data_IF_289415085800
#
_entry.id   IF_289415085800
#
_cell.length_a   1.000
_cell.length_b   1.000
_cell.length_c   1.000
_cell.angle_alpha   90.00
_cell.angle_beta   90.00
_cell.angle_gamma   90.00
#
_symmetry.space_group_name_H-M   'P 1'
#
loop_
_entity.id
_entity.type
_entity.pdbx_description
1 polymer ?
#
# COMPACT_ATOMS: atom_id res chain seq x y z
N UNK A 1 15.10 0.51 15.93
CA UNK A 1 16.32 -0.43 14.90
C UNK A 1 17.13 0.62 14.25
N UNK A 2 18.16 0.50 14.14
CA UNK A 2 19.21 0.94 13.39
C UNK A 2 19.42 0.54 11.47
N UNK A 3 19.05 1.31 10.90
CA UNK A 3 19.19 0.38 9.51
C UNK A 3 19.91 0.89 8.70
N UNK A 4 21.45 0.91 8.32
CA UNK A 4 22.32 1.72 7.63
C UNK A 4 21.48 1.70 6.39
N UNK A 5 21.05 1.14 5.32
CA UNK A 5 21.11 1.19 3.89
C UNK A 5 19.39 1.61 3.84
N UNK A 6 18.87 2.44 4.84
CA UNK A 6 17.73 2.77 4.93
C UNK A 6 17.95 4.41 4.60
N UNK A 7 16.72 4.99 3.92
CA UNK A 7 16.74 6.40 3.52
C UNK A 7 16.71 7.39 5.31
N UNK A 8 15.91 6.53 5.99
CA UNK A 8 16.01 6.55 7.23
C UNK A 8 16.15 5.73 8.30
N UNK A 9 17.85 6.19 8.62
CA UNK A 9 18.46 5.23 9.46
C UNK A 9 17.89 4.65 11.19
N UNK A 10 17.15 5.64 11.59
CA UNK A 10 16.31 5.21 12.90
C UNK A 10 14.78 5.14 12.98
N UNK A 11 14.27 3.68 12.60
CA UNK A 11 13.09 3.56 12.33
C UNK A 11 11.96 2.31 12.97
N UNK A 12 10.74 2.58 13.27
CA UNK A 12 10.49 1.13 13.80
C UNK A 12 10.44 0.02 12.32
N UNK A 13 10.59 -1.04 12.40
CA UNK A 13 10.38 -1.79 11.44
C UNK A 13 9.47 -2.54 11.64
N UNK A 14 8.54 -3.43 10.42
CA UNK A 14 7.26 -3.91 10.61
C UNK A 14 7.20 -5.15 9.66
N UNK A 15 7.16 -6.29 9.86
CA UNK A 15 7.17 -7.21 8.89
C UNK A 15 5.61 -7.04 8.21
N UNK A 16 5.17 -7.62 6.66
CA UNK A 16 4.07 -7.29 5.87
C UNK A 16 3.91 -8.17 5.35
N UNK A 17 2.94 -9.10 5.21
CA UNK A 17 2.20 -9.67 4.47
C UNK A 17 1.60 -9.33 3.68
N UNK A 18 1.90 -8.66 2.05
CA UNK A 18 0.72 -8.21 1.13
C UNK A 18 0.90 -8.92 0.02
N UNK A 19 -0.53 -8.81 -0.54
CA UNK A 19 -0.89 -9.56 -1.79
C UNK A 19 -0.72 -8.28 -3.22
N UNK A 20 -1.69 -8.87 -4.17
CA UNK A 20 -1.66 -7.85 -5.19
C UNK A 20 -1.53 -6.11 -5.61
N UNK A 21 -1.31 -5.62 -6.31
CA UNK A 21 -1.04 -4.01 -5.35
C UNK A 21 -1.02 -3.10 -4.52
N UNK A 22 0.03 -4.28 -3.45
CA UNK A 22 0.68 -3.93 -2.32
C UNK A 22 -0.48 -3.79 -1.31
N UNK A 23 -1.68 -4.68 -1.55
CA UNK A 23 -2.67 -4.98 -0.22
C UNK A 23 -1.81 -5.53 0.77
N UNK A 24 -2.24 -4.96 2.23
CA UNK A 24 -1.53 -5.25 3.38
C UNK A 24 -2.69 -6.41 3.70
N UNK A 25 -2.33 -7.72 3.81
CA UNK A 25 -2.99 -8.47 4.56
C UNK A 25 -2.62 -8.54 6.17
N UNK A 26 -1.90 -8.59 6.81
CA UNK A 26 -0.95 -9.04 7.84
C UNK A 26 0.06 -8.19 8.23
N UNK A 27 0.13 -7.68 9.02
CA UNK A 27 1.01 -6.76 9.70
C UNK A 27 1.86 -7.28 11.22
N UNK A 28 3.00 -7.23 11.26
CA UNK A 28 3.58 -7.70 12.62
C UNK A 28 5.28 -6.63 13.08
N UNK A 29 4.79 -6.33 14.23
CA UNK A 29 5.98 -5.01 14.42
C UNK A 29 6.85 -5.95 15.16
N UNK A 30 8.24 -5.23 14.83
CA UNK A 30 9.40 -6.12 14.99
C UNK A 30 9.78 -5.26 16.83
N UNK A 31 9.88 -6.64 17.53
CA UNK A 31 10.22 -6.42 18.67
C UNK A 31 11.77 -6.88 19.59
N UNK A 32 12.34 -7.77 18.55
CA UNK A 32 13.40 -8.65 19.02
C UNK A 32 13.21 -9.49 19.58
N UNK A 33 11.59 -10.09 20.02
CA UNK A 33 11.45 -11.16 20.58
C UNK A 33 10.76 -12.21 19.50
N UNK A 34 11.20 -12.01 17.94
CA UNK A 34 10.33 -12.88 17.13
C UNK A 34 10.40 -14.52 17.15
N UNK A 35 11.84 -14.85 17.79
CA UNK A 35 12.15 -16.34 18.66
C UNK A 35 11.11 -17.22 19.58
N UNK A 36 10.61 -16.30 20.26
CA UNK A 36 10.45 -16.55 22.04
C UNK A 36 9.14 -17.36 21.74
N UNK A 37 9.31 -18.98 22.47
CA UNK A 37 7.91 -19.88 22.30
C UNK A 37 6.77 -19.57 21.96
N UNK A 38 6.46 -18.41 22.80
CA UNK A 38 5.06 -17.71 23.29
C UNK A 38 4.57 -17.71 21.73
N UNK A 39 5.11 -17.22 20.59
CA UNK A 39 4.41 -16.63 19.78
C UNK A 39 4.42 -17.89 18.60
N UNK A 40 4.97 -19.28 18.96
CA UNK A 40 4.96 -20.09 18.31
C UNK A 40 3.80 -20.68 18.55
N UNK A 41 2.79 -21.91 17.69
CA UNK A 41 1.38 -22.65 17.57
C UNK A 41 1.91 -23.92 18.19
N UNK A 42 1.52 -24.77 18.47
CA UNK A 42 1.65 -26.71 18.97
C UNK A 42 2.10 -26.82 17.43
N UNK A 43 2.81 -27.82 17.56
CA UNK A 43 3.34 -28.26 15.80
C UNK A 43 3.92 -27.54 15.00
N UNK A 44 4.38 -26.23 15.38
CA UNK A 44 5.25 -25.52 14.67
C UNK A 44 6.37 -25.56 14.45
N UNK A 45 7.08 -25.78 13.74
CA UNK A 45 8.78 -25.87 14.16
C UNK A 45 9.63 -24.88 13.92
N UNK A 46 10.54 -24.80 14.37
CA UNK A 46 11.89 -23.85 15.03
C UNK A 46 12.52 -23.29 13.99
N UNK A 47 12.52 -22.34 13.04
CA UNK A 47 13.15 -22.39 11.53
C UNK A 47 13.94 -21.28 11.95
N UNK A 48 14.10 -21.02 13.23
CA UNK A 48 14.88 -19.12 13.58
C UNK A 48 14.01 -18.23 13.64
N UNK A 49 14.62 -16.49 13.64
CA UNK A 49 13.68 -15.35 14.05
C UNK A 49 13.22 -15.28 12.93
N UNK A 50 13.90 -15.23 11.66
CA UNK A 50 13.34 -14.82 10.41
C UNK A 50 12.60 -15.93 9.55
N UNK A 51 12.55 -17.31 9.70
CA UNK A 51 11.75 -18.27 9.35
C UNK A 51 10.34 -18.26 10.45
N UNK A 52 10.37 -18.05 11.60
CA UNK A 52 8.97 -18.27 12.32
C UNK A 52 8.36 -16.69 11.84
N UNK A 53 9.00 -15.70 11.67
CA UNK A 53 7.97 -14.65 11.25
C UNK A 53 7.34 -14.74 10.12
N UNK A 54 7.68 -15.82 9.07
CA UNK A 54 6.75 -16.17 7.55
C UNK A 54 5.87 -17.08 8.06
N UNK A 55 6.32 -18.08 9.12
CA UNK A 55 5.01 -18.51 9.59
C UNK A 55 3.91 -18.15 10.41
N UNK A 56 4.19 -17.36 11.24
CA UNK A 56 3.36 -16.19 11.81
C UNK A 56 2.12 -15.90 11.09
N UNK A 57 2.68 -15.10 10.12
CA UNK A 57 2.21 -13.77 8.61
C UNK A 57 1.56 -15.31 7.73
N UNK A 58 1.62 -16.32 7.62
CA UNK A 58 1.36 -17.48 6.77
C UNK A 58 0.25 -18.20 7.16
N UNK A 59 -0.35 -17.55 8.58
CA UNK A 59 -1.25 -18.57 9.19
C UNK A 59 -2.89 -18.26 8.32
N UNK A 60 -2.75 -16.83 8.11
CA UNK A 60 -4.17 -16.62 7.10
C UNK A 60 -4.39 -16.80 6.22
N UNK A 61 -2.84 -17.46 5.26
CA UNK A 61 -3.43 -18.11 4.15
C UNK A 61 -4.05 -19.13 4.11
N UNK A 62 -5.14 -19.46 3.13
CA UNK A 62 -5.52 -20.87 2.89
C UNK A 62 -4.59 -21.84 2.41
N UNK A 63 -4.67 -23.16 2.94
CA UNK A 63 -3.92 -24.12 2.73
C UNK A 63 -4.58 -24.59 2.10
N UNK A 64 -3.77 -25.22 0.82
CA UNK A 64 -4.36 -26.07 -0.35
C UNK A 64 -5.02 -25.63 -1.58
N UNK A 65 -4.13 -24.39 -1.49
CA UNK A 65 -5.56 -23.82 -2.75
C UNK A 65 -4.65 -23.07 -3.88
N UNK A 66 -2.68 -23.51 -4.02
CA UNK A 66 -2.73 -22.85 -4.94
C UNK A 66 -1.41 -21.51 -4.38
N UNK A 67 -2.06 -21.19 -3.31
CA UNK A 67 -1.36 -19.92 -2.87
C UNK A 67 -0.01 -19.98 -3.24
N UNK A 68 0.91 -18.53 -3.16
CA UNK A 68 2.37 -18.84 -3.27
C UNK A 68 2.82 -17.57 -2.56
N UNK A 69 3.71 -17.62 -1.92
CA UNK A 69 4.68 -16.65 -1.15
C UNK A 69 5.77 -16.25 -1.78
N UNK A 70 6.40 -15.40 -1.99
CA UNK A 70 7.56 -14.68 -2.46
C UNK A 70 7.77 -13.70 -1.02
N UNK A 71 9.42 -14.04 -0.41
CA UNK A 71 9.81 -13.67 0.28
C UNK A 71 11.54 -13.27 -0.26
N UNK A 72 12.27 -11.96 0.40
CA UNK A 72 13.32 -11.66 0.52
C UNK A 72 14.34 -12.82 0.63
N UNK A 73 15.42 -12.70 0.51
CA UNK A 73 16.95 -13.24 0.75
C UNK A 73 17.11 -13.33 2.48
N UNK A 74 16.83 -12.38 3.06
CA UNK A 74 16.75 -12.84 4.90
C UNK A 74 15.76 -14.00 5.10
N UNK A 75 14.57 -13.90 4.59
CA UNK A 75 13.77 -14.94 5.06
C UNK A 75 14.21 -15.87 4.64
N UNK A 76 14.79 -16.45 3.44
CA UNK A 76 14.54 -17.93 2.98
C UNK A 76 15.78 -18.68 3.37
N UNK A 77 14.77 -20.21 3.60
CA UNK A 77 15.69 -21.12 4.20
C UNK A 77 15.04 -22.45 3.22
N UNK A 78 15.84 -23.24 3.49
CA UNK A 78 15.08 -24.82 3.02
C UNK A 78 14.46 -25.37 3.93
N UNK A 79 14.43 -25.58 5.18
CA UNK A 79 13.56 -26.11 6.25
C UNK A 79 12.27 -24.91 6.20
N UNK A 80 11.93 -23.89 5.80
CA UNK A 80 10.85 -23.02 5.82
C UNK A 80 10.10 -22.92 4.51
N UNK A 81 10.93 -23.68 3.24
CA UNK A 81 10.18 -23.78 1.92
C UNK A 81 9.75 -25.21 2.04
N UNK A 82 10.01 -26.40 2.79
CA UNK A 82 9.72 -27.89 3.19
C UNK A 82 8.28 -27.17 3.38
N UNK A 83 8.33 -26.92 5.09
CA UNK A 83 7.35 -26.54 5.89
C UNK A 83 6.05 -26.04 5.28
N UNK A 84 6.23 -25.12 4.23
CA UNK A 84 5.39 -24.09 3.97
C UNK A 84 4.47 -25.04 2.68
N UNK A 85 5.62 -26.13 1.93
CA UNK A 85 4.93 -26.65 0.88
C UNK A 85 4.14 -27.95 1.85
N UNK A 86 4.44 -28.53 3.04
CA UNK A 86 3.77 -29.37 3.63
C UNK A 86 2.31 -28.96 4.11
N UNK A 87 2.42 -27.29 4.26
CA UNK A 87 1.29 -26.55 4.94
C UNK A 87 0.70 -26.33 3.60
N UNK A 88 0.76 -26.43 2.47
CA UNK A 88 -0.62 -26.51 1.03
C UNK A 88 -0.15 -25.30 0.70
N UNK A 89 1.39 -24.48 0.85
CA UNK A 89 1.69 -23.31 0.61
C UNK A 89 2.85 -22.93 -0.66
N UNK A 90 2.69 -23.11 -1.71
CA UNK A 90 3.94 -22.92 -2.32
C UNK A 90 4.71 -21.63 -1.78
N UNK A 91 6.28 -21.55 -2.49
CA UNK A 91 7.07 -20.32 -2.13
C UNK A 91 8.49 -20.43 -3.38
N UNK A 92 8.65 -19.00 -3.45
CA UNK A 92 10.11 -18.53 -3.83
C UNK A 92 10.80 -17.80 -3.42
N UNK A 93 11.76 -17.96 -3.27
CA UNK A 93 12.69 -16.51 -2.77
C UNK A 93 14.19 -16.47 -3.11
N UNK A 94 14.94 -15.55 -3.25
CA UNK A 94 16.08 -15.36 -3.30
C UNK A 94 17.21 -16.26 -2.05
N UNK A 95 18.19 -16.59 -2.31
CA UNK A 95 19.03 -17.47 -1.21
C UNK A 95 20.41 -17.22 -1.43
N UNK A 96 20.84 -17.31 -0.31
CA UNK A 96 22.40 -17.32 0.35
C UNK A 96 22.65 -18.43 -0.48
N UNK A 97 24.02 -19.04 -1.21
CA UNK A 97 24.48 -20.08 -1.61
C UNK A 97 24.46 -20.89 -0.31
N UNK A 98 25.53 -20.60 0.37
CA UNK A 98 25.63 -20.92 1.60
C UNK A 98 24.52 -21.90 2.72
N UNK A 99 23.67 -21.40 2.24
CA UNK A 99 22.04 -21.84 3.21
C UNK A 99 21.68 -22.80 2.14
N UNK A 100 22.40 -23.40 1.38
CA UNK A 100 22.26 -24.80 0.38
C UNK A 100 23.20 -25.48 0.86
N UNK A 101 22.53 -26.60 1.42
CA UNK A 101 23.43 -27.80 1.89
C UNK A 101 23.93 -28.37 0.57
N UNK A 102 25.69 -28.41 0.52
CA UNK A 102 26.19 -29.13 -0.60
C UNK A 102 25.98 -28.28 -1.96
N UNK A 103 25.81 -26.88 -1.85
CA UNK A 103 25.60 -26.52 -3.42
C UNK A 103 26.50 -26.91 -4.12
N UNK A 104 25.53 -27.55 -5.25
CA UNK A 104 26.39 -27.26 -6.66
C UNK A 104 26.58 -26.57 -7.63
N UNK A 105 26.22 -25.05 -7.17
CA UNK A 105 26.36 -24.00 -7.92
C UNK A 105 27.86 -23.67 -8.15
N UNK A 106 28.08 -23.58 -9.22
CA UNK A 106 29.25 -22.72 -9.80
C UNK A 106 30.01 -21.84 -9.32
N UNK A 107 31.06 -21.73 -8.89
CA UNK A 107 31.63 -20.23 -8.16
C UNK A 107 31.89 -19.01 -8.69
N UNK A 108 32.29 -18.45 -8.21
CA UNK A 108 32.14 -16.96 -9.02
C UNK A 108 33.28 -16.82 -9.63
N UNK A 109 34.23 -17.67 -10.31
CA UNK A 109 35.17 -17.43 -10.79
C UNK A 109 34.41 -18.25 -12.19
N UNK A 110 34.49 -19.62 -12.30
CA UNK A 110 33.43 -19.85 -13.31
C UNK A 110 32.75 -19.25 -13.82
N UNK A 111 31.70 -19.00 -12.76
CA UNK A 111 30.58 -17.81 -13.58
C UNK A 111 30.54 -16.81 -14.27
N UNK A 112 32.24 -16.48 -13.54
CA UNK A 112 32.57 -14.69 -14.47
C UNK A 112 32.69 -15.25 -15.90
N UNK A 113 33.14 -16.56 -16.53
CA UNK A 113 33.69 -17.06 -17.98
C UNK A 113 31.90 -16.60 -18.61
N UNK A 114 31.25 -17.63 -17.94
CA UNK A 114 29.75 -17.31 -18.50
C UNK A 114 29.02 -16.19 -19.26
N UNK A 115 27.94 -15.95 -19.85
CA UNK A 115 28.15 -14.98 -20.53
C UNK A 115 26.61 -14.36 -19.62
N UNK A 116 26.25 -13.24 -19.57
CA UNK A 116 25.19 -12.05 -19.22
C UNK A 116 23.45 -13.53 -19.76
N UNK A 117 22.64 -14.07 -19.07
CA UNK A 117 21.68 -14.41 -18.75
C UNK A 117 21.92 -16.10 -18.55
N UNK A 118 23.40 -16.34 -18.39
CA UNK A 118 23.40 -17.56 -17.76
C UNK A 118 22.47 -18.54 -16.85
N UNK A 119 22.09 -19.45 -16.99
CA UNK A 119 21.49 -20.05 -15.54
C UNK A 119 21.34 -21.51 -15.56
N UNK A 120 21.67 -22.41 -14.84
CA UNK A 120 21.22 -23.75 -14.34
C UNK A 120 20.48 -23.72 -12.99
N UNK A 121 20.07 -24.74 -13.02
CA UNK A 121 19.35 -25.66 -11.95
C UNK A 121 19.64 -26.61 -11.66
N UNK A 122 19.19 -27.34 -10.57
CA UNK A 122 19.47 -28.24 -9.70
C UNK A 122 18.16 -28.44 -8.40
N UNK A 123 17.70 -29.42 -9.17
CA UNK A 123 16.25 -30.00 -8.52
C UNK A 123 16.66 -31.34 -7.51
N UNK A 124 16.40 -31.48 -6.62
CA UNK A 124 16.31 -32.03 -5.45
C UNK A 124 15.10 -32.34 -4.75
N UNK A 125 14.29 -34.18 -4.21
CA UNK A 125 13.80 -34.25 -3.09
C UNK A 125 14.13 -33.87 -1.66
N UNK A 126 13.75 -33.58 -0.79
CA UNK A 126 14.17 -33.55 0.29
C UNK A 126 12.36 -33.42 1.14
N UNK A 127 13.15 -34.14 2.58
CA UNK A 127 12.06 -34.50 3.33
C UNK A 127 10.68 -34.50 2.62
N UNK A 128 10.45 -35.52 1.17
CA UNK A 128 9.54 -35.75 0.55
C UNK A 128 8.78 -34.36 -0.34
N UNK A 129 9.70 -33.30 -0.33
CA UNK A 129 9.48 -32.54 -1.23
C UNK A 129 10.33 -32.21 -2.33
N UNK A 130 9.71 -31.54 -3.67
CA UNK A 130 10.45 -31.32 -4.73
C UNK A 130 10.58 -29.73 -4.23
N UNK A 131 12.51 -29.44 -4.58
CA UNK A 131 12.47 -28.79 -4.41
C UNK A 131 13.42 -28.10 -5.67
N UNK A 132 13.51 -26.73 -6.21
CA UNK A 132 13.89 -26.86 -7.23
C UNK A 132 14.92 -25.40 -6.25
N UNK A 133 16.32 -25.21 -7.13
CA UNK A 133 17.11 -24.38 -6.69
C UNK A 133 18.04 -23.74 -8.24
N UNK A 134 17.26 -22.41 -8.27
CA UNK A 134 17.84 -22.18 -9.74
C UNK A 134 19.37 -20.77 -9.37
N UNK A 135 19.83 -20.56 -10.64
CA UNK A 135 21.24 -19.62 -10.47
C UNK A 135 20.81 -18.69 -11.95
N UNK A 136 21.00 -17.49 -11.66
CA UNK A 136 20.89 -16.89 -12.76
C UNK A 136 22.30 -15.66 -12.45
N UNK A 137 22.67 -15.38 -13.73
CA UNK A 137 23.70 -14.44 -13.31
C UNK A 137 23.29 -13.49 -14.63
N UNK A 138 22.90 -11.98 -14.10
CA UNK A 138 22.78 -10.59 -14.84
C UNK A 138 23.94 -9.65 -14.76
N UNK A 139 23.88 -8.42 -13.68
CA UNK A 139 24.84 -7.93 -13.20
C UNK A 139 25.45 -8.48 -12.11
N UNK A 140 24.43 -9.15 -11.08
CA UNK A 140 25.41 -9.73 -10.52
C UNK A 140 24.54 -11.42 -10.43
N UNK A 141 25.11 -12.28 -9.71
CA UNK A 141 24.75 -13.57 -9.36
C UNK A 141 23.38 -14.05 -8.40
N UNK A 142 22.26 -14.27 -8.53
CA UNK A 142 21.45 -14.11 -7.34
C UNK A 142 21.41 -15.97 -7.75
N UNK A 143 20.92 -16.26 -6.63
CA UNK A 143 20.39 -17.90 -6.25
C UNK A 143 18.95 -17.59 -5.87
N UNK A 144 18.42 -18.77 -6.37
CA UNK A 144 16.46 -18.82 -6.06
C UNK A 144 16.30 -20.34 -5.54
N UNK A 145 15.57 -20.37 -4.23
CA UNK A 145 15.11 -21.36 -4.00
C UNK A 145 13.39 -21.74 -4.00
N UNK A 146 12.59 -22.37 -4.82
CA UNK A 146 11.35 -22.68 -5.13
C UNK A 146 10.49 -23.76 -4.86
N UNK A 147 9.49 -24.14 -4.69
CA UNK A 147 8.34 -24.98 -4.47
C UNK A 147 7.66 -25.73 -5.57
N UNK A 148 8.01 -24.36 -6.54
CA UNK A 148 7.10 -24.82 -7.64
C UNK A 148 7.10 -23.96 -8.75
N UNK A 149 8.28 -23.63 -9.37
CA UNK A 149 8.71 -22.82 -10.73
C UNK A 149 10.45 -22.96 -10.57
N UNK A 150 10.89 -23.86 -11.86
CA UNK A 150 12.56 -23.85 -11.72
C UNK A 150 12.64 -22.79 -13.03
N UNK A 151 13.21 -23.40 -14.03
CA UNK A 151 14.98 -22.58 -14.99
C UNK A 151 13.71 -22.29 -15.81
N UNK A 152 12.55 -23.09 -16.67
CA UNK A 152 11.88 -23.68 -17.89
C UNK A 152 10.41 -23.04 -17.59
N UNK A 153 10.12 -22.31 -18.76
CA UNK A 153 10.42 -21.89 -20.00
C UNK A 153 11.33 -21.06 -19.84
N UNK A 154 12.49 -21.13 -20.50
CA UNK A 154 12.83 -19.87 -20.23
C UNK A 154 12.64 -18.58 -21.77
N UNK A 155 12.47 -17.48 -21.03
CA UNK A 155 12.04 -16.17 -21.67
C UNK A 155 13.06 -15.54 -22.01
N UNK A 156 12.86 -14.06 -22.86
CA UNK A 156 14.01 -13.04 -23.18
C UNK A 156 13.70 -12.15 -22.87
N UNK A 157 14.69 -11.61 -21.58
CA UNK A 157 14.89 -10.05 -21.59
C UNK A 157 15.33 -8.60 -21.73
N UNK A 158 14.73 -7.49 -22.18
CA UNK A 158 15.02 -6.67 -22.85
C UNK A 158 15.71 -6.14 -21.34
N UNK A 159 17.36 -5.92 -21.75
CA UNK A 159 18.16 -4.95 -20.56
C UNK A 159 19.14 -4.31 -21.29
N UNK A 160 19.53 -3.46 -20.35
CA UNK A 160 20.44 -2.38 -21.22
C UNK A 160 21.97 -2.73 -20.35
N UNK A 161 22.78 -3.29 -21.27
CA UNK A 161 24.21 -3.69 -21.35
C UNK A 161 25.06 -2.04 -21.33
N UNK A 162 25.79 -1.71 -19.94
CA UNK A 162 26.78 -0.29 -20.09
C UNK A 162 27.58 -0.66 -20.97
N UNK A 163 28.31 -1.77 -21.05
CA UNK A 163 29.75 -1.46 -22.09
C UNK A 163 29.54 -1.24 -23.13
N UNK A 164 28.52 -1.92 -23.74
CA UNK A 164 27.94 -1.85 -25.45
C UNK A 164 27.09 -0.81 -25.59
N UNK A 165 26.19 0.06 -24.29
CA UNK A 165 25.66 1.15 -24.44
C UNK A 165 24.04 0.87 -24.93
N UNK A 166 23.68 -0.56 -25.43
CA UNK A 166 22.67 -0.53 -26.07
C UNK A 166 21.90 -1.43 -25.46
N UNK A 167 20.82 -2.14 -25.65
CA UNK A 167 19.81 -2.82 -25.14
C UNK A 167 19.76 -3.84 -25.91
N UNK A 168 20.08 -5.10 -24.93
CA UNK A 168 20.45 -6.61 -25.38
C UNK A 168 18.92 -7.30 -25.01
N UNK A 169 19.11 -8.73 -25.77
CA UNK A 169 18.30 -9.45 -25.11
C UNK A 169 18.69 -10.54 -24.13
N UNK A 170 18.49 -10.63 -23.43
CA UNK A 170 19.30 -11.45 -22.08
C UNK A 170 17.96 -13.15 -21.98
N UNK A 171 18.56 -14.31 -22.18
CA UNK A 171 18.00 -15.54 -21.54
C UNK A 171 17.69 -14.99 -20.73
N UNK A 172 16.61 -15.42 -19.73
CA UNK A 172 15.70 -14.94 -18.37
C UNK A 172 14.81 -16.61 -18.19
N UNK A 173 15.43 -17.14 -16.94
CA UNK A 173 14.68 -18.40 -16.29
C UNK A 173 13.29 -18.12 -16.23
N UNK A 174 11.86 -19.06 -15.96
CA UNK A 174 10.76 -18.85 -15.35
C UNK A 174 11.10 -18.59 -14.11
N UNK A 175 11.65 -19.16 -13.05
CA UNK A 175 11.48 -18.72 -11.95
C UNK A 175 12.18 -16.99 -11.55
N UNK A 176 13.17 -16.52 -12.47
CA UNK A 176 13.33 -15.26 -12.57
C UNK A 176 11.95 -14.09 -12.58
N UNK A 177 11.44 -14.58 -13.67
CA UNK A 177 10.90 -13.98 -14.32
C UNK A 177 9.07 -14.00 -13.09
N UNK A 178 8.55 -15.11 -12.97
CA UNK A 178 7.68 -15.41 -11.63
C UNK A 178 8.04 -14.60 -10.39
N UNK A 179 9.41 -14.54 -9.84
CA UNK A 179 9.98 -13.76 -8.55
C UNK A 179 9.70 -12.44 -8.67
N UNK A 180 10.19 -11.76 -9.70
CA UNK A 180 10.10 -10.30 -9.97
C UNK A 180 8.74 -9.53 -10.41
N UNK A 181 8.29 -10.14 -10.62
CA UNK A 181 6.68 -10.15 -10.76
C UNK A 181 5.77 -9.59 -9.55
N UNK A 182 6.15 -10.64 -8.65
CA UNK A 182 5.53 -10.29 -7.41
C UNK A 182 6.46 -9.54 -6.24
N UNK A 183 7.72 -9.85 -6.41
CA UNK A 183 8.53 -9.55 -5.23
C UNK A 183 8.03 -7.86 -4.59
N UNK A 184 7.82 -7.00 -5.75
CA UNK A 184 7.85 -5.44 -5.59
C UNK A 184 6.66 -4.99 -4.46
N UNK A 185 5.54 -6.22 -4.52
CA UNK A 185 4.25 -5.66 -3.96
C UNK A 185 4.52 -4.98 -2.68
N UNK A 186 5.17 -5.43 -1.72
CA UNK A 186 6.26 -4.67 -0.34
C UNK A 186 6.23 -3.20 -0.56
N UNK A 187 7.04 -3.07 -1.53
CA UNK A 187 7.93 -2.04 -2.01
C UNK A 187 6.62 -1.15 -2.23
N UNK A 188 6.13 -1.33 -3.19
CA UNK A 188 4.54 -0.68 -3.89
C UNK A 188 4.25 -0.06 -2.56
N UNK A 189 3.12 -0.58 -1.33
CA UNK A 189 3.19 0.01 -0.66
C UNK A 189 4.07 0.77 0.42
N UNK A 190 5.16 0.70 0.52
CA UNK A 190 5.77 1.66 0.65
C UNK A 190 6.00 2.99 0.31
N UNK A 191 6.25 2.98 -0.88
CA UNK A 191 5.77 4.19 -2.22
C UNK A 191 4.95 4.28 -2.26
N UNK A 192 3.54 3.72 -2.07
CA UNK A 192 2.29 4.37 -1.40
C UNK A 192 2.06 5.44 -0.74
N UNK A 193 2.41 4.81 0.45
CA UNK A 193 2.82 5.67 1.74
C UNK A 193 3.32 6.67 1.70
N UNK A 194 4.92 6.52 1.25
CA UNK A 194 5.41 7.81 1.43
C UNK A 194 5.03 8.96 0.49
N UNK A 195 4.14 8.55 -0.65
CA UNK A 195 3.86 9.69 -1.74
C UNK A 195 2.81 10.46 -0.96
N UNK A 196 1.87 10.18 0.15
CA UNK A 196 0.99 10.79 0.63
C UNK A 196 1.30 10.84 2.62
N UNK A 197 2.07 10.16 2.81
CA UNK A 197 2.29 9.79 4.58
C UNK A 197 1.53 11.16 5.45
N UNK A 198 1.21 10.35 6.51
CA UNK A 198 0.78 11.49 7.67
C UNK A 198 1.80 11.90 8.04
N UNK A 199 2.61 13.25 8.13
CA UNK A 199 3.66 14.36 8.76
C UNK A 199 2.96 14.72 10.12
N UNK A 200 2.80 13.85 11.02
CA UNK A 200 2.32 14.43 12.36
C UNK A 200 3.67 14.16 13.00
N UNK A 201 4.53 15.48 13.54
CA UNK A 201 6.00 15.70 14.58
C UNK A 201 4.90 15.01 16.45
N UNK A 202 5.53 13.76 16.84
CA UNK A 202 5.34 13.53 17.93
C UNK A 202 6.30 12.92 18.74
N UNK A 203 6.31 13.29 20.41
CA UNK A 203 7.63 12.44 20.39
C UNK A 203 6.77 10.99 21.68
N UNK A 204 5.53 11.01 21.22
CA UNK A 204 5.36 9.13 21.81
C UNK A 204 5.60 8.27 20.56
N UNK A 205 6.51 7.68 20.92
CA UNK A 205 6.48 6.53 19.72
C UNK A 205 5.70 5.95 18.99
N UNK A 206 4.40 5.19 19.86
CA UNK A 206 3.17 4.69 19.11
C UNK A 206 2.43 5.45 18.13
N UNK A 207 2.63 7.08 18.51
CA UNK A 207 2.05 7.94 17.39
C UNK A 207 2.07 7.42 16.04
N UNK A 208 3.58 7.32 16.10
CA UNK A 208 4.03 7.01 14.72
C UNK A 208 3.69 5.61 13.93
N UNK A 209 3.38 4.54 14.61
CA UNK A 209 2.99 3.72 14.41
C UNK A 209 1.60 3.55 14.23
N UNK A 210 0.75 4.28 14.90
CA UNK A 210 -0.66 4.54 14.63
C UNK A 210 -0.80 5.21 13.50
N UNK A 211 -0.28 6.13 13.13
CA UNK A 211 -0.03 6.68 11.73
C UNK A 211 0.04 6.35 10.04
N UNK A 212 1.03 5.37 10.55
CA UNK A 212 1.44 4.17 9.95
C UNK A 212 0.45 2.98 9.57
N UNK A 213 -0.43 2.71 10.25
CA UNK A 213 -1.72 1.70 10.35
C UNK A 213 -2.51 2.73 9.68
N UNK A 214 -2.96 4.16 10.04
CA UNK A 214 -3.97 4.34 9.49
C UNK A 214 -3.61 5.13 7.78
N UNK A 215 -2.23 5.46 7.80
CA UNK A 215 -1.76 5.34 6.47
C UNK A 215 -2.25 3.97 5.41
N UNK A 216 -2.21 2.88 5.88
CA UNK A 216 -1.91 1.67 5.87
C UNK A 216 -3.46 1.01 5.33
N UNK A 217 -4.39 1.60 5.73
CA UNK A 217 -5.98 1.22 5.91
C UNK A 217 -6.46 1.79 4.75
N UNK A 218 -6.07 3.27 5.01
CA UNK A 218 -6.39 4.12 3.61
C UNK A 218 -6.02 3.36 2.16
N UNK A 219 -4.66 3.13 1.80
CA UNK A 219 -4.41 2.53 0.68
C UNK A 219 -5.16 1.12 0.59
N UNK A 220 -5.06 0.21 1.52
CA UNK A 220 -6.43 -0.99 1.39
C UNK A 220 -8.01 -0.61 1.04
N UNK A 221 -8.07 0.46 2.10
CA UNK A 221 -9.42 1.05 1.37
C UNK A 221 -9.48 1.89 -0.34
N UNK A 222 -8.28 1.95 -0.54
CA UNK A 222 -8.43 2.43 -2.01
C UNK A 222 -7.81 1.84 -2.92
N UNK A 223 -7.29 0.82 -3.06
CA UNK A 223 -7.02 -0.61 -3.53
C UNK A 223 -8.31 -1.46 -3.38
N UNK A 224 -9.39 -1.37 -2.40
CA UNK A 224 -11.07 -2.44 -2.54
C UNK A 224 -11.58 -1.25 -3.65
N UNK A 225 -11.86 -0.10 -3.54
CA UNK A 225 -12.27 0.31 -4.33
C UNK A 225 -12.19 0.84 -5.55
N UNK A 226 -10.83 0.52 -5.98
CA UNK A 226 -10.82 0.17 -7.30
C UNK A 226 -10.64 -1.37 -8.42
N UNK A 227 -11.02 -2.27 -7.23
CA UNK A 227 -11.31 -3.23 -7.33
C UNK A 227 -12.33 -3.50 -7.61
N UNK A 228 -13.45 -3.05 -7.12
CA UNK A 228 -14.86 -3.00 -6.95
C UNK A 228 -15.59 -2.12 -8.32
N UNK A 229 -14.72 -0.83 -8.63
CA UNK A 229 -15.26 -0.41 -9.72
C UNK A 229 -14.61 -1.48 -11.53
N UNK A 230 -13.53 -2.60 -11.25
CA UNK A 230 -13.19 -3.10 -12.00
C UNK A 230 -14.75 -4.60 -12.36
N UNK A 231 -15.10 -4.45 -11.32
CA UNK A 231 -16.42 -5.90 -10.93
C UNK A 231 -17.65 -5.03 -11.51
N UNK A 232 -18.12 -4.26 -11.11
CA UNK A 232 -19.30 -3.25 -11.54
C UNK A 232 -18.66 -3.04 -12.73
N UNK A 233 -19.52 -2.70 -13.93
CA UNK A 233 -19.56 -2.16 -15.30
C UNK A 233 -19.76 -0.70 -15.25
N UNK A 234 -19.37 0.24 -14.19
CA UNK A 234 -19.15 1.43 -13.73
C UNK A 234 -18.03 2.24 -14.58
N UNK A 235 -18.69 2.92 -15.50
CA UNK A 235 -17.67 3.39 -16.65
C UNK A 235 -16.89 5.15 -15.93
N UNK A 236 -17.24 5.24 -14.71
CA UNK A 236 -16.49 6.34 -13.96
C UNK A 236 -15.30 6.18 -13.37
N UNK A 237 -14.50 7.03 -13.78
CA UNK A 237 -13.07 7.47 -14.10
C UNK A 237 -12.70 7.15 -12.74
N UNK A 238 -11.56 5.75 -12.48
CA UNK A 238 -10.84 5.60 -11.25
C UNK A 238 -10.19 7.00 -10.54
N UNK A 239 -11.06 7.10 -9.37
CA UNK A 239 -10.45 8.11 -8.86
C UNK A 239 -8.85 8.15 -8.35
N UNK A 240 -8.36 8.91 -8.68
CA UNK A 240 -6.56 9.56 -8.06
C UNK A 240 -6.39 8.82 -6.68
N UNK A 241 -5.64 8.81 -6.38
CA UNK A 241 -4.99 8.29 -4.67
C UNK A 241 -5.43 9.45 -4.20
N UNK A 242 -5.02 10.61 -4.55
CA UNK A 242 -5.22 11.92 -3.53
C UNK A 242 -6.70 12.39 -3.40
N UNK A 243 -7.37 11.86 -4.78
CA UNK A 243 -8.97 12.38 -4.73
C UNK A 243 -9.24 11.98 -3.43
N UNK A 244 -9.18 10.19 -3.52
CA UNK A 244 -9.54 9.43 -2.66
C UNK A 244 -9.40 10.08 -1.27
N UNK A 245 -8.29 10.31 -1.01
CA UNK A 245 -7.99 10.51 0.25
C UNK A 245 -8.50 11.88 0.75
N UNK A 246 -8.48 12.88 -0.21
CA UNK A 246 -8.75 14.53 0.41
C UNK A 246 -10.74 14.06 0.39
N UNK A 247 -11.59 13.00 -0.04
CA UNK A 247 -12.85 12.70 -0.40
C UNK A 247 -13.22 11.89 1.53
N UNK A 248 -12.11 11.34 1.28
CA UNK A 248 -12.34 10.25 3.05
C UNK A 248 -12.46 11.34 3.93
N UNK A 249 -11.30 12.72 4.02
CA UNK A 249 -11.23 13.59 4.94
C UNK A 249 -12.72 14.45 5.33
N UNK A 250 -12.82 14.48 4.20
CA UNK A 250 -14.09 15.70 4.64
C UNK A 250 -15.09 15.06 5.05
N UNK A 251 -15.30 13.47 4.66
CA UNK A 251 -16.35 12.82 4.58
C UNK A 251 -16.45 12.33 6.40
N UNK A 252 -15.29 11.93 6.91
CA UNK A 252 -15.25 11.58 8.15
C UNK A 252 -15.39 13.01 8.96
N UNK A 253 -14.71 13.98 8.46
CA UNK A 253 -14.78 14.87 9.60
C UNK A 253 -16.27 15.95 9.76
N UNK A 254 -17.18 15.62 8.25
CA UNK A 254 -18.42 15.57 8.58
C UNK A 254 -19.65 15.42 9.36
N UNK A 255 -19.45 13.45 9.17
CA UNK A 255 -20.06 12.58 10.22
C UNK A 255 -19.57 12.19 11.70
N UNK A 256 -17.96 12.95 12.25
CA UNK A 256 -17.94 12.73 13.63
C UNK A 256 -19.09 13.90 14.41
N UNK A 257 -18.83 13.33 15.54
CA UNK A 257 -19.29 14.11 16.44
C UNK A 257 -19.44 15.78 16.56
N UNK A 258 -20.09 16.83 16.55
CA UNK A 258 -20.09 18.02 16.93
C UNK A 258 -19.20 18.16 18.34
N UNK A 259 -17.85 18.66 18.25
CA UNK A 259 -17.18 18.12 19.42
C UNK A 259 -17.50 19.39 20.36
N UNK A 260 -18.43 19.00 21.47
CA UNK A 260 -18.47 20.28 21.69
C UNK A 260 -17.33 21.23 22.43
N UNK A 261 -17.69 22.31 21.97
CA UNK A 261 -16.20 23.99 22.15
C UNK A 261 -16.30 23.14 23.51
N UNK A 262 -14.45 22.29 23.92
CA UNK A 262 -14.04 22.68 25.35
C UNK A 262 -13.24 23.73 25.60
N UNK A 263 -13.33 24.54 26.16
CA UNK A 263 -13.33 26.08 27.02
C UNK A 263 -13.93 26.72 27.60
N UNK A 264 -12.78 27.51 28.42
CA UNK A 264 -13.52 28.58 28.73
C UNK A 264 -13.81 29.53 27.40
N UNK A 265 -15.21 30.06 27.34
CA UNK A 265 -15.18 31.17 26.55
C UNK A 265 -14.93 32.22 26.70
N UNK A 266 -13.58 32.74 25.61
CA UNK A 266 -13.37 34.04 25.43
C UNK A 266 -14.13 35.21 25.63
N UNK A 267 -13.48 36.03 26.94
CA UNK A 267 -13.81 37.23 27.02
C UNK A 267 -13.18 37.67 26.50
N UNK A 268 -12.20 38.02 25.75
CA UNK A 268 -11.87 38.97 25.09
C UNK A 268 -12.17 38.80 23.20
N UNK A 269 -12.85 39.45 22.90
CA UNK A 269 -13.09 39.98 21.18
C UNK A 269 -11.65 39.02 20.62
N UNK A 270 -12.52 38.14 19.60
CA UNK A 270 -11.75 37.22 18.96
C UNK A 270 -10.66 38.14 18.09
N UNK A 271 -9.73 37.99 18.68
CA UNK A 271 -8.33 38.53 18.11
C UNK A 271 -8.54 37.93 16.17
N UNK A 272 -8.96 38.88 15.36
CA UNK A 272 -8.10 38.18 13.97
C UNK A 272 -7.32 38.26 13.90
N UNK A 273 -6.57 36.41 14.05
CA UNK A 273 -6.17 36.07 13.43
C UNK A 273 -6.20 36.04 11.83
N UNK A 274 -5.46 36.41 11.09
CA UNK A 274 -5.72 36.47 9.51
C UNK A 274 -5.56 35.37 9.00
N UNK A 275 -6.46 34.35 9.57
CA UNK A 275 -7.36 33.42 8.94
C UNK A 275 -6.58 33.93 6.81
N UNK A 276 -5.76 33.62 6.87
CA UNK A 276 -5.24 33.87 5.23
C UNK A 276 -7.25 33.60 4.41
N UNK A 277 -7.72 34.62 4.58
CA UNK A 277 -9.00 34.06 4.21
C UNK A 277 -8.91 34.32 2.35
N UNK A 278 -8.84 32.34 1.92
CA UNK A 278 -9.01 31.96 0.95
C UNK A 278 -9.96 32.86 0.35
N UNK A 279 -10.20 33.63 -0.80
CA UNK A 279 -11.19 34.20 -1.42
C UNK A 279 -12.22 33.30 -2.16
N UNK A 280 -12.53 32.52 -1.64
CA UNK A 280 -12.96 31.47 -2.29
C UNK A 280 -14.20 30.81 -1.37
N UNK A 281 -15.02 30.74 -0.61
CA UNK A 281 -16.35 29.19 -0.68
C UNK A 281 -16.46 28.46 -1.13
N UNK A 282 -15.77 27.33 -0.42
CA UNK A 282 -15.69 25.89 -1.67
C UNK A 282 -17.72 26.14 -2.20
N UNK A 283 -18.17 25.82 -3.28
CA UNK A 283 -19.47 25.73 -3.36
C UNK A 283 -19.40 23.89 -2.90
N UNK A 284 -20.63 23.70 -2.75
CA UNK A 284 -20.88 22.67 -2.42
C UNK A 284 -20.85 21.74 -3.18
N UNK A 285 -20.29 20.08 -3.32
CA UNK A 285 -20.40 19.28 -4.26
C UNK A 285 -21.69 18.66 -4.77
N UNK A 286 -21.51 18.66 -6.41
CA UNK A 286 -22.75 18.38 -7.12
C UNK A 286 -23.80 17.49 -6.62
N UNK A 287 -23.21 16.56 -5.77
CA UNK A 287 -24.12 15.32 -5.20
C UNK A 287 -24.91 15.90 -4.29
N UNK A 288 -24.05 16.98 -3.30
CA UNK A 288 -24.94 17.31 -2.42
C UNK A 288 -26.41 18.73 -2.75
N UNK A 289 -25.38 19.48 -3.38
CA UNK A 289 -26.46 20.27 -3.82
C UNK A 289 -27.28 19.97 -4.84
N UNK A 290 -27.14 19.10 -5.72
CA UNK A 290 -28.55 18.43 -6.18
C UNK A 290 -28.98 17.50 -6.21
N UNK A 291 -29.21 16.83 -4.98
CA UNK A 291 -30.16 16.17 -4.09
C UNK A 291 -31.20 16.57 -3.91
N UNK A 292 -32.60 16.00 -4.08
CA UNK A 292 -33.94 16.38 -4.42
C UNK A 292 -34.45 16.72 -2.64
N UNK A 293 -33.41 16.30 -1.33
CA UNK A 293 -33.78 16.67 0.00
C UNK A 293 -33.32 17.88 0.56
N UNK A 294 -33.97 18.35 1.51
CA UNK A 294 -33.15 19.00 2.77
C UNK A 294 -32.89 20.14 2.23
N UNK A 295 -32.82 20.92 1.19
CA UNK A 295 -32.54 22.79 0.79
C UNK A 295 -33.63 23.59 0.85
N UNK A 296 -33.99 23.78 2.48
CA UNK A 296 -34.43 24.95 3.18
C UNK A 296 -33.86 26.26 2.94
N UNK A 297 -34.83 27.33 2.29
CA UNK A 297 -34.23 28.28 2.28
C UNK A 297 -34.24 29.39 4.17
N UNK A 298 -33.06 29.37 4.77
CA UNK A 298 -32.99 30.41 5.66
C UNK A 298 -32.77 31.78 5.76
N UNK A 299 -33.56 32.40 6.81
CA UNK A 299 -32.85 33.67 7.01
C UNK A 299 -31.21 34.28 7.27
N UNK A 300 -30.23 34.77 7.02
CA UNK A 300 -29.10 35.61 7.79
C UNK A 300 -28.96 36.28 7.83
N UNK A 301 -28.39 36.58 9.13
CA UNK A 301 -28.58 37.64 10.17
C UNK A 301 -27.43 39.10 9.42
N UNK A 302 -26.33 39.06 8.42
CA UNK A 302 -26.32 39.66 7.25
C UNK A 302 -26.76 39.69 6.15
N UNK A 303 -26.74 40.91 5.45
CA UNK A 303 -26.68 40.34 3.91
C UNK A 303 -25.23 40.39 2.93
N UNK A 304 -25.72 39.29 2.28
CA UNK A 304 -24.40 39.25 1.31
C UNK A 304 -24.11 38.77 0.01
N UNK A 305 -23.55 38.76 -0.68
CA UNK A 305 -23.88 38.63 -2.11
C UNK A 305 -23.99 36.93 -2.78
N UNK A 306 -25.07 37.35 -3.18
CA UNK A 306 -25.34 36.03 -3.98
C UNK A 306 -24.46 35.30 -4.82
N UNK A 307 -24.21 33.81 -4.51
CA UNK A 307 -23.33 32.91 -5.01
C UNK A 307 -23.66 32.23 -6.51
N UNK A 308 -24.55 32.05 -6.74
CA UNK A 308 -25.17 31.45 -8.08
C UNK A 308 -24.25 32.76 -9.44
N UNK A 309 -24.08 31.51 -10.31
CA UNK A 309 -22.81 32.08 -11.17
C UNK A 309 -23.91 33.49 -12.09
N UNK A 310 -23.15 34.25 -12.19
CA UNK A 310 -24.12 35.47 -12.93
C UNK A 310 -24.69 36.29 -12.03
N UNK A 311 -24.95 36.34 -11.18
CA UNK A 311 -25.79 37.25 -10.28
C UNK A 311 -24.80 37.90 -9.48
N UNK A 312 -24.84 39.59 -9.46
CA UNK A 312 -24.42 40.52 -8.73
C UNK A 312 -25.82 40.96 -7.38
N UNK A 313 -26.57 39.86 -7.02
CA UNK A 313 -27.69 41.01 -6.40
C UNK A 313 -26.94 40.18 -4.63
N UNK A 314 -27.51 40.85 -4.47
CA UNK A 314 -27.60 40.98 -2.39
C UNK A 314 -28.90 40.36 -2.04
N UNK A 315 -28.27 39.28 -1.11
CA UNK A 315 -29.76 38.84 -0.38
C UNK A 315 -29.37 38.31 1.18
N UNK A 316 -30.50 38.26 1.89
CA UNK A 316 -30.32 37.39 3.30
C UNK A 316 -30.42 36.34 3.10
N UNK A 317 -31.03 35.23 2.08
CA UNK A 317 -31.37 34.18 2.02
C UNK A 317 -30.49 33.32 1.82
N UNK A 318 -30.17 32.25 2.61
CA UNK A 318 -29.03 30.94 2.70
C UNK A 318 -29.65 29.90 2.70
N UNK A 319 -29.20 29.22 1.83
CA UNK A 319 -29.65 27.15 2.24
C UNK A 319 -28.86 26.69 3.24
N UNK A 320 -29.96 26.10 3.80
CA UNK A 320 -29.85 25.35 5.61
C UNK A 320 -28.50 24.43 4.63
N UNK A 321 -29.12 23.43 4.02
CA UNK A 321 -28.20 22.33 3.96
C UNK A 321 -26.39 22.42 3.38
N UNK A 322 -26.52 23.70 2.24
CA UNK A 322 -25.37 23.55 1.54
C UNK A 322 -24.28 24.90 2.04
N UNK A 323 -25.05 26.31 3.12
CA UNK A 323 -25.04 27.10 3.20
C UNK A 323 -24.61 27.91 2.61
N UNK A 324 -24.57 28.07 1.46
CA UNK A 324 -24.83 29.58 0.55
C UNK A 324 -25.83 29.77 0.04
N UNK A 325 -24.89 31.71 0.34
CA UNK A 325 -26.17 32.48 0.13
C UNK A 325 -26.45 32.79 -1.29
N UNK A 326 -28.12 32.18 -1.59
CA UNK A 326 -28.87 32.75 -2.89
C UNK A 326 -29.77 33.20 -2.95
N UNK A 327 -29.61 34.17 -4.10
CA UNK A 327 -31.21 35.33 -4.25
C UNK A 327 -32.45 34.59 -4.43
N UNK A 328 -33.28 35.32 -3.65
CA UNK A 328 -34.77 34.17 -3.50
C UNK A 328 -35.62 35.10 -3.21
N UNK A 329 -36.51 35.92 -5.02
CA UNK A 329 -37.14 37.01 -4.52
C UNK A 329 -38.67 36.38 -6.25
N UNK A 330 -39.61 37.03 -5.89
CA UNK A 330 -40.60 36.97 -7.38
C UNK A 330 -39.67 36.90 -8.52
N UNK A 331 -39.28 37.98 -8.79
CA UNK A 331 -38.61 38.43 -9.94
C UNK A 331 -37.45 37.28 -10.50
N UNK A 332 -36.66 36.95 -9.70
CA UNK A 332 -35.44 36.03 -9.92
C UNK A 332 -34.98 35.03 -8.94
N UNK A 333 -34.93 34.12 -9.08
CA UNK A 333 -35.05 32.55 -8.18
C UNK A 333 -33.61 31.81 -8.06
N UNK A 334 -32.48 32.02 -7.91
CA UNK A 334 -30.80 31.63 -7.56
C UNK A 334 -30.90 30.59 -7.27
N UNK A 335 -32.00 30.69 -6.05
CA UNK A 335 -32.18 29.06 -5.11
C UNK A 335 -32.84 28.24 -5.77
N UNK A 336 -33.46 27.93 -6.82
CA UNK A 336 -34.02 26.86 -7.54
C UNK A 336 -33.19 26.23 -8.57
N UNK A 337 -32.52 27.36 -9.28
CA UNK A 337 -31.52 27.07 -10.41
C UNK A 337 -30.28 26.67 -9.90
N UNK A 338 -29.74 26.87 -8.78
CA UNK A 338 -28.99 26.54 -7.61
C UNK A 338 -29.01 25.09 -7.12
N UNK A 339 -29.77 24.45 -6.95
CA UNK A 339 -30.32 23.15 -6.41
C UNK A 339 -30.64 22.40 -7.76
N UNK A 340 -31.29 22.98 -8.76
CA UNK A 340 -31.26 21.80 -10.16
C UNK A 340 -30.78 22.26 -11.22
#
# INVERSE_FOLDING_TARGET
MYMKDKPHKWSYKLYVLCGDMGFTHKLEIYSGQENYPKFRRDGEPDIGASGNVVIRLSREIPRNQNYKLYFDRYYSSLNLSVYLFQQGIQCVGTIQRNRIPSCKFRNDQELKKEPRGFSEEFSTNFESVDISTGLYKDNSNVAFLSTFVGEMPKSEVRRFDRKKKQHIMVPCPAVVSVYNSHMGNVDLLDSNIGRHHIKVRSKRWYMRLFFHLVDTIVINAWILYRRMLKETDRTDPSMTRKMFRTILAETLCRIGPELKERGRPSTSDPIETKRIKHKGYSLPRKDVRLDPFNHWPIWNAKRTTCKHPNCKGYTYVMCEKCKVNLYLNRDKNCFRSFHN
#
